data_IF_327829360213
#
_entry.id   IF_327829360213
#
_cell.length_a   1.000
_cell.length_b   1.000
_cell.length_c   1.000
_cell.angle_alpha   90.00
_cell.angle_beta   90.00
_cell.angle_gamma   90.00
#
_symmetry.space_group_name_H-M   'P 1'
#
loop_
_entity.id
_entity.type
_entity.pdbx_description
1 polymer ?
#
# COMPACT_ATOMS: atom_id res chain seq x y z
N UNK A 1 -5.45 9.87 17.31
CA UNK A 1 -5.18 10.35 15.96
C UNK A 1 -4.04 9.39 15.53
N UNK A 2 -3.98 9.01 13.86
CA UNK A 2 -2.86 8.05 13.76
C UNK A 2 -1.44 8.29 13.40
N UNK A 3 -0.29 8.11 13.94
CA UNK A 3 1.11 8.85 13.87
C UNK A 3 1.73 8.02 12.68
N UNK A 4 3.20 8.85 12.53
CA UNK A 4 4.00 8.39 11.71
C UNK A 4 4.23 6.92 11.28
N UNK A 5 4.05 6.45 12.53
CA UNK A 5 4.58 5.05 12.69
C UNK A 5 3.60 4.17 12.47
N UNK A 6 2.38 4.53 12.50
CA UNK A 6 0.80 3.65 12.27
C UNK A 6 0.94 3.65 10.87
N UNK A 7 1.33 4.38 10.14
CA UNK A 7 1.58 4.51 8.41
C UNK A 7 1.65 3.08 8.04
N UNK A 8 0.71 2.28 7.83
CA UNK A 8 1.14 1.34 6.68
C UNK A 8 0.86 1.13 5.64
N UNK A 9 1.00 0.29 4.95
CA UNK A 9 0.72 -0.38 2.92
C UNK A 9 -0.74 0.26 2.49
N UNK A 10 -1.52 -0.27 3.82
CA UNK A 10 -2.63 -0.29 3.38
C UNK A 10 -3.04 1.45 2.55
N UNK A 11 -2.43 2.59 4.22
CA UNK A 11 -2.60 3.78 3.74
C UNK A 11 -2.43 4.49 2.86
N UNK A 12 -1.04 4.58 2.14
CA UNK A 12 -0.36 4.68 1.38
C UNK A 12 -1.15 4.21 0.16
N UNK A 13 -1.47 3.06 -0.17
CA UNK A 13 -2.26 2.47 -1.05
C UNK A 13 -3.39 3.43 -1.36
N UNK A 14 -3.92 3.41 -0.08
CA UNK A 14 -5.54 4.66 -0.38
C UNK A 14 -4.93 6.08 -1.23
N UNK A 15 -4.16 6.61 -0.24
CA UNK A 15 -3.72 8.20 -0.85
C UNK A 15 -3.62 8.27 -2.39
N UNK A 16 -2.91 7.28 -2.62
CA UNK A 16 -2.89 7.23 -4.42
C UNK A 16 -4.19 6.82 -5.06
N UNK A 17 -5.11 5.68 -4.69
CA UNK A 17 -6.11 5.59 -5.08
C UNK A 17 -7.28 6.35 -4.94
N UNK A 18 -7.62 6.81 -3.53
CA UNK A 18 -8.71 8.13 -3.35
C UNK A 18 -8.61 8.38 -1.89
N UNK A 19 -8.23 9.53 -1.49
CA UNK A 19 -7.74 10.25 -0.37
C UNK A 19 -8.95 10.19 0.42
N UNK A 20 -10.66 10.61 -0.45
CA UNK A 20 -11.60 10.15 0.48
C UNK A 20 -11.83 8.53 0.95
N UNK A 21 -10.89 7.67 0.75
CA UNK A 21 -11.48 6.21 0.94
C UNK A 21 -10.13 5.69 1.79
N UNK A 22 -9.31 6.76 1.93
CA UNK A 22 -8.35 7.18 2.98
C UNK A 22 -8.79 7.23 4.17
N UNK A 23 -9.55 8.44 4.48
CA UNK A 23 -10.04 9.31 4.86
C UNK A 23 -11.59 8.71 5.74
N UNK A 24 -12.03 7.64 5.16
CA UNK A 24 -13.36 6.95 5.81
C UNK A 24 -12.96 5.71 6.48
N UNK A 25 -11.50 5.36 5.93
CA UNK A 25 -10.85 3.80 6.78
C UNK A 25 -10.53 4.59 7.88
N UNK A 26 -9.66 5.48 8.14
CA UNK A 26 -8.80 6.09 9.13
C UNK A 26 -10.15 6.39 10.14
N UNK A 27 -11.34 6.37 10.01
CA UNK A 27 -12.77 6.75 10.64
C UNK A 27 -13.28 6.23 11.15
N UNK A 28 -12.46 4.64 10.41
CA UNK A 28 -13.64 2.80 10.91
C UNK A 28 -14.28 2.60 9.95
N UNK A 29 -15.02 3.22 9.03
CA UNK A 29 -15.60 3.37 7.76
C UNK A 29 -14.98 2.02 6.86
N UNK A 30 -15.27 0.94 7.10
CA UNK A 30 -15.01 -0.33 6.30
C UNK A 30 -15.81 -1.14 5.45
N UNK A 31 -16.73 -1.00 4.66
CA UNK A 31 -17.21 -1.12 3.95
C UNK A 31 -16.85 -2.97 3.33
N UNK A 32 -15.26 -2.66 2.57
CA UNK A 32 -14.53 -3.43 1.91
C UNK A 32 -13.96 -5.07 2.16
N UNK A 33 -14.45 -4.91 3.97
CA UNK A 33 -14.29 -6.68 4.46
C UNK A 33 -15.20 -7.50 3.99
N UNK A 34 -16.75 -6.49 3.40
CA UNK A 34 -17.69 -7.61 2.66
C UNK A 34 -17.36 -7.95 1.36
N UNK A 35 -16.47 -7.66 0.90
CA UNK A 35 -16.47 -7.99 -0.66
C UNK A 35 -15.83 -9.11 -0.76
N UNK A 36 -16.32 -9.89 -1.67
CA UNK A 36 -15.90 -11.29 -2.27
C UNK A 36 -14.20 -10.72 -2.68
N UNK A 37 -13.87 -9.95 -3.34
CA UNK A 37 -12.64 -9.30 -4.03
C UNK A 37 -11.79 -9.14 -3.52
N UNK A 38 -12.00 -8.87 -2.39
CA UNK A 38 -10.80 -8.29 -0.90
C UNK A 38 -10.49 -9.62 -0.50
N UNK A 39 -11.23 -10.55 -0.42
CA UNK A 39 -11.54 -11.90 0.33
C UNK A 39 -10.55 -12.86 -0.68
N UNK A 40 -10.66 -12.55 -2.09
CA UNK A 40 -10.14 -12.93 -2.84
C UNK A 40 -8.59 -13.16 -2.73
N UNK A 41 -8.21 -11.46 -2.74
CA UNK A 41 -6.71 -11.35 -2.65
C UNK A 41 -6.41 -11.44 -1.39
N UNK A 42 -6.82 -12.08 -0.29
CA UNK A 42 -5.98 -12.31 0.86
C UNK A 42 -6.14 -13.79 1.08
N UNK A 43 -6.97 -14.26 0.48
CA UNK A 43 -6.70 -16.04 -0.12
C UNK A 43 -5.53 -16.27 -1.20
N UNK A 44 -5.51 -15.49 -2.38
CA UNK A 44 -4.14 -15.66 -3.19
C UNK A 44 -2.90 -15.16 -2.78
N UNK A 45 -3.19 -14.31 -1.59
CA UNK A 45 -1.44 -14.06 -0.89
C UNK A 45 -1.42 -15.45 0.12
N UNK A 46 -2.25 -15.69 0.78
CA UNK A 46 -2.35 -16.94 1.84
C UNK A 46 -1.56 -18.16 1.08
N UNK A 47 -1.96 -18.06 -0.06
CA UNK A 47 -2.27 -19.53 -1.02
C UNK A 47 -0.53 -19.31 -1.91
N UNK A 48 0.34 -18.40 -1.74
CA UNK A 48 1.32 -17.81 -2.79
C UNK A 48 2.57 -18.31 -1.96
N UNK A 49 2.26 -19.03 -1.06
CA UNK A 49 3.59 -19.04 0.02
C UNK A 49 4.96 -20.13 -0.79
N UNK A 50 5.71 -18.94 -1.16
CA UNK A 50 7.20 -19.25 -1.28
C UNK A 50 7.87 -19.44 -0.59
N UNK A 51 8.59 -20.13 -0.06
CA UNK A 51 9.88 -20.70 1.05
C UNK A 51 10.20 -19.69 1.98
N UNK A 52 10.16 -18.24 2.02
CA UNK A 52 10.87 -17.08 2.34
C UNK A 52 9.43 -16.42 3.83
N UNK A 53 9.91 -16.16 4.82
CA UNK A 53 9.37 -15.80 5.87
C UNK A 53 9.14 -14.12 5.63
N UNK A 54 7.50 -14.01 5.64
CA UNK A 54 7.14 -12.63 5.74
C UNK A 54 7.34 -12.06 7.04
N UNK A 55 8.09 -10.91 6.59
CA UNK A 55 8.54 -9.46 7.69
C UNK A 55 7.22 -8.89 8.31
N UNK A 56 7.24 -9.28 9.66
CA UNK A 56 5.98 -7.95 10.46
C UNK A 56 6.25 -6.75 10.42
N UNK A 57 6.38 -6.10 9.91
CA UNK A 57 6.55 -4.56 10.15
C UNK A 57 5.68 -3.77 11.11
N UNK A 58 4.70 -4.44 12.14
CA UNK A 58 3.79 -3.96 12.90
C UNK A 58 2.84 -3.54 11.79
N UNK A 59 2.68 -2.46 11.11
CA UNK A 59 1.77 -1.59 10.42
C UNK A 59 1.52 -2.28 8.85
N UNK A 60 2.54 -3.05 8.59
CA UNK A 60 2.47 -3.81 7.45
C UNK A 60 3.19 -5.07 7.19
N UNK A 61 2.26 -5.91 6.69
CA UNK A 61 2.97 -7.08 6.55
C UNK A 61 3.85 -7.37 4.96
N UNK A 62 5.38 -7.20 5.04
CA UNK A 62 6.06 -7.57 3.86
C UNK A 62 6.08 -8.93 3.40
N UNK A 63 6.14 -9.55 2.16
CA UNK A 63 6.04 -10.73 1.65
C UNK A 63 7.60 -11.32 1.92
N UNK A 64 8.53 -11.00 1.50
CA UNK A 64 9.75 -11.12 2.60
C UNK A 64 11.14 -9.72 1.61
N UNK A 65 11.91 -10.10 1.97
CA UNK A 65 12.89 -9.60 1.29
C UNK A 65 14.00 -10.78 0.80
N UNK A 66 14.63 -10.38 0.11
CA UNK A 66 15.44 -11.06 -0.97
C UNK A 66 17.09 -11.30 -0.36
N UNK A 67 17.73 -12.10 -0.71
CA UNK A 67 19.13 -12.08 -0.60
C UNK A 67 20.60 -10.88 -0.93
N UNK A 68 19.51 -10.11 -1.74
CA UNK A 68 19.90 -8.73 -2.44
C UNK A 68 19.40 -7.71 -2.27
N UNK A 69 19.32 -7.70 -0.71
CA UNK A 69 18.43 -6.59 0.08
C UNK A 69 17.17 -6.31 -0.93
N UNK A 70 16.56 -6.54 -1.76
CA UNK A 70 15.40 -6.18 -2.52
C UNK A 70 13.77 -6.53 -2.21
N UNK A 71 12.78 -5.68 -1.97
CA UNK A 71 11.36 -5.80 -1.29
C UNK A 71 10.78 -6.50 -2.51
N UNK A 72 9.99 -7.52 -1.89
CA UNK A 72 9.35 -8.09 -3.03
C UNK A 72 7.91 -7.72 -2.45
N UNK A 73 6.67 -7.56 -3.29
CA UNK A 73 5.51 -7.82 -3.32
C UNK A 73 4.46 -8.51 -4.37
N UNK A 74 3.68 -9.31 -4.10
CA UNK A 74 2.92 -9.98 -5.14
C UNK A 74 1.52 -9.06 -4.95
N UNK A 75 1.32 -8.77 -6.10
CA UNK A 75 0.35 -8.41 -7.03
C UNK A 75 -0.84 -8.50 -7.67
N UNK A 76 -2.27 -9.19 -6.99
CA UNK A 76 -3.40 -9.74 -7.73
C UNK A 76 -3.51 -8.92 -8.83
N UNK A 77 -3.35 -7.80 -9.12
CA UNK A 77 -3.69 -7.07 -10.50
C UNK A 77 -3.25 -7.33 -11.74
N UNK A 78 -4.29 -7.08 -12.78
CA UNK A 78 -3.08 -7.26 -13.91
C UNK A 78 -2.24 -6.05 -14.51
N UNK A 79 -2.19 -4.95 -13.50
CA UNK A 79 -2.20 -3.54 -14.37
C UNK A 79 -1.25 -3.03 -12.79
N UNK A 80 0.13 -2.81 -13.28
CA UNK A 80 0.90 -1.75 -12.35
C UNK A 80 0.33 -0.43 -12.24
N UNK A 81 -0.27 -0.09 -10.92
CA UNK A 81 -0.59 1.47 -10.68
C UNK A 81 0.58 2.49 -9.83
N UNK A 82 0.31 3.99 -9.71
CA UNK A 82 1.09 4.40 -8.85
C UNK A 82 1.17 3.84 -7.50
N UNK A 83 0.13 3.82 -7.17
CA UNK A 83 -0.44 2.68 -5.75
C UNK A 83 0.41 2.13 -5.15
N UNK A 84 0.62 0.75 -6.05
CA UNK A 84 1.76 -0.34 -5.96
C UNK A 84 2.96 -0.21 -5.49
N UNK A 85 3.34 0.83 -6.59
CA UNK A 85 4.70 1.87 -6.65
C UNK A 85 4.51 2.24 -5.37
N UNK A 86 4.16 3.24 -4.98
CA UNK A 86 3.67 3.93 -3.73
C UNK A 86 4.47 3.40 -2.39
N UNK A 87 3.10 1.76 -2.33
CA UNK A 87 3.03 0.95 -1.27
C UNK A 87 4.69 0.08 -1.19
N UNK A 88 5.56 0.12 -2.71
CA UNK A 88 6.93 -0.66 -2.37
C UNK A 88 7.80 0.18 -1.89
N UNK A 89 7.83 1.68 -2.58
CA UNK A 89 8.92 2.61 -1.81
C UNK A 89 8.30 2.92 0.11
N UNK A 90 7.01 3.01 0.54
CA UNK A 90 7.24 2.98 1.46
C UNK A 90 7.43 2.12 2.45
N UNK A 91 7.83 0.87 2.15
CA UNK A 91 7.94 -0.12 2.30
C UNK A 91 9.79 -0.24 2.88
N UNK A 92 10.39 0.45 2.00
CA UNK A 92 11.94 0.22 1.84
C UNK A 92 12.28 1.40 2.60
N UNK A 93 11.57 2.71 2.71
CA UNK A 93 11.39 4.05 3.60
C UNK A 93 11.39 3.30 5.37
N UNK A 94 10.42 2.41 5.65
CA UNK A 94 10.59 1.97 6.54
C UNK A 94 11.17 0.74 7.05
N UNK A 95 12.11 0.03 6.33
CA UNK A 95 13.30 -0.51 6.24
C UNK A 95 14.34 -0.27 7.06
N UNK A 96 14.93 0.83 6.05
CA UNK A 96 15.89 2.19 6.22
C UNK A 96 15.89 2.80 7.66
N UNK A 97 14.30 3.43 8.22
CA UNK A 97 14.41 3.74 8.97
C UNK A 97 14.59 2.85 10.53
N UNK A 98 14.45 1.62 10.49
CA UNK A 98 14.65 0.61 11.37
C UNK A 98 16.16 0.40 11.05
N UNK A 99 17.09 0.79 10.60
CA UNK A 99 18.53 0.35 9.82
C UNK A 99 19.11 -0.52 9.07
N UNK A 100 18.03 -1.37 7.99
CA UNK A 100 17.42 -2.23 7.46
C UNK A 100 17.88 -1.69 5.87
N UNK A 101 19.08 -1.31 4.99
CA UNK A 101 19.43 -0.66 3.95
C UNK A 101 18.86 -1.67 2.68
N UNK A 102 17.64 -1.58 2.24
CA UNK A 102 17.12 -1.93 0.99
C UNK A 102 17.53 -1.11 -0.64
N UNK A 103 17.62 -1.80 -1.52
CA UNK A 103 18.04 -1.24 -2.86
C UNK A 103 17.04 -0.76 -3.30
N UNK A 104 15.62 -1.61 -3.19
CA UNK A 104 14.44 -1.08 -3.74
C UNK A 104 12.91 -1.97 -3.76
N UNK A 105 12.33 -1.95 -4.27
CA UNK A 105 11.16 -2.60 -4.18
C UNK A 105 11.14 -3.81 -5.38
N UNK A 106 10.35 -4.59 -5.63
CA UNK A 106 10.06 -5.59 -6.94
C UNK A 106 8.64 -5.95 -6.63
N UNK A 107 8.02 -5.81 -7.50
CA UNK A 107 6.63 -5.37 -7.82
C UNK A 107 6.47 -6.92 -8.99
N UNK A 108 5.68 -7.96 -8.38
CA UNK A 108 5.17 -9.06 -8.96
C UNK A 108 3.89 -9.03 -9.45
N UNK A 109 3.42 -9.11 -10.90
CA UNK A 109 2.09 -8.96 -11.36
C UNK A 109 2.05 -11.08 -12.05
N UNK A 110 1.84 -11.82 -11.27
CA UNK A 110 1.55 -13.06 -11.42
C UNK A 110 0.41 -13.33 -12.88
N UNK A 111 -0.41 -12.74 -12.81
CA UNK A 111 -1.43 -12.79 -14.00
C UNK A 111 -0.80 -12.61 -15.16
N UNK A 112 -0.12 -11.17 -15.21
CA UNK A 112 0.46 -11.29 -16.35
C UNK A 112 2.06 -11.54 -16.49
N UNK A 113 2.33 -12.13 -16.39
CA UNK A 113 3.90 -12.53 -15.66
C UNK A 113 5.42 -11.69 -16.07
N UNK A 114 4.61 -10.04 -15.40
CA UNK A 114 5.35 -8.91 -15.36
C UNK A 114 6.07 -8.93 -13.88
N UNK A 115 7.29 -8.39 -14.15
CA UNK A 115 8.28 -7.98 -12.76
C UNK A 115 8.57 -6.45 -13.22
N UNK A 116 8.41 -5.89 -12.01
CA UNK A 116 9.03 -4.50 -12.00
C UNK A 116 9.63 -3.98 -10.64
N UNK A 117 10.78 -3.43 -10.98
CA UNK A 117 12.14 -2.78 -10.15
C UNK A 117 12.09 -1.59 -9.93
N UNK A 118 11.78 -1.14 -8.57
CA UNK A 118 11.89 0.32 -8.52
C UNK A 118 12.81 0.73 -7.32
N UNK A 119 14.47 1.37 -7.75
CA UNK A 119 15.13 1.55 -6.93
C UNK A 119 14.78 2.51 -5.97
N UNK A 120 15.67 2.16 -4.32
CA UNK A 120 15.04 3.04 -3.66
C UNK A 120 16.39 4.59 -3.59
N UNK A 121 16.28 5.48 -4.00
CA UNK A 121 16.75 6.52 -4.33
C UNK A 121 16.76 7.54 -3.27
N UNK A 122 17.41 8.81 -3.34
CA UNK A 122 17.39 9.76 -2.56
C UNK A 122 15.91 10.41 -2.21
N UNK A 123 15.26 10.60 -3.72
CA UNK A 123 14.62 10.83 -4.04
C UNK A 123 13.11 10.42 -4.01
N UNK A 124 13.03 9.30 -3.50
CA UNK A 124 12.53 8.28 -3.06
C UNK A 124 12.08 8.86 -1.92
N UNK A 125 13.44 8.51 -1.45
CA UNK A 125 13.26 8.78 0.61
C UNK A 125 12.29 10.02 0.76
N UNK A 126 12.51 11.17 0.24
CA UNK A 126 11.79 12.43 0.25
C UNK A 126 10.38 12.28 -0.44
N UNK A 127 10.10 11.40 -1.30
CA UNK A 127 8.65 11.10 -1.55
C UNK A 127 7.80 10.09 -0.44
N UNK A 128 8.84 9.43 0.04
CA UNK A 128 7.78 8.66 1.18
C UNK A 128 7.73 9.59 2.65
N UNK A 129 8.56 9.99 2.68
CA UNK A 129 8.19 11.22 3.64
C UNK A 129 6.91 12.40 3.65
N UNK A 130 6.87 12.80 2.20
CA UNK A 130 6.03 13.62 1.77
C UNK A 130 4.54 12.82 1.85
N UNK A 131 4.51 11.15 1.39
CA UNK A 131 3.53 10.11 1.36
C UNK A 131 2.71 10.32 3.19
N UNK A 132 3.32 10.08 3.60
CA UNK A 132 3.49 9.82 5.12
C UNK A 132 2.67 11.03 5.48
N UNK A 133 3.14 12.20 5.18
CA UNK A 133 2.67 14.03 5.82
C UNK A 133 1.26 13.99 5.33
N UNK A 134 0.88 13.37 3.63
CA UNK A 134 -0.12 13.72 3.31
C UNK A 134 -1.59 12.77 3.68
N UNK A 135 -0.92 11.45 3.89
CA UNK A 135 -1.55 10.63 4.98
C UNK A 135 -1.73 11.14 6.41
N UNK A 136 -1.03 11.76 6.79
CA UNK A 136 -1.47 12.07 8.31
C UNK A 136 -2.56 13.73 8.34
N UNK A 137 -1.98 14.23 7.20
CA UNK A 137 -3.01 15.39 6.61
C UNK A 137 -4.14 15.07 6.47
N UNK A 138 -4.50 14.19 5.61
CA UNK A 138 -5.92 13.68 5.11
C UNK A 138 -6.52 12.64 6.65
N UNK A 139 -5.98 12.58 7.26
CA UNK A 139 -6.45 11.77 8.77
C UNK A 139 -6.96 12.88 9.90
N UNK A 140 -6.49 13.87 9.50
CA UNK A 140 -6.55 15.18 10.42
C UNK A 140 -7.72 16.22 10.02
N UNK A 141 -8.46 16.03 7.97
CA UNK A 141 -9.29 17.12 7.62
C UNK A 141 -10.41 16.69 8.91
N UNK A 142 -11.32 17.13 8.86
CA UNK A 142 -12.72 17.46 9.99
C UNK A 142 -13.81 16.80 9.32
N UNK A 143 -13.87 16.90 7.85
CA UNK A 143 -14.34 16.21 6.94
C UNK A 143 -13.61 15.77 5.88
N UNK A 144 -14.60 14.18 5.20
CA UNK A 144 -13.88 13.84 4.19
C UNK A 144 -13.60 14.27 3.06
N UNK A 145 -12.35 14.02 2.44
CA UNK A 145 -12.16 14.57 1.12
C UNK A 145 -13.61 14.36 0.03
N UNK A 146 -13.96 15.17 -1.15
CA UNK A 146 -14.89 15.48 -1.82
C UNK A 146 -15.03 14.33 -2.53
N UNK A 147 -16.29 13.62 -2.80
CA UNK A 147 -16.14 12.61 -4.25
C UNK A 147 -15.69 12.97 -5.53
N UNK A 148 -15.09 11.87 -5.88
CA UNK A 148 -13.90 12.07 -6.86
C UNK A 148 -15.02 12.05 -8.36
N UNK A 149 -15.75 12.64 -8.92
CA UNK A 149 -16.52 12.33 -10.46
C UNK A 149 -15.33 11.49 -11.14
N UNK A 150 -15.61 9.86 -11.09
CA UNK A 150 -14.93 8.66 -11.78
C UNK A 150 -15.86 8.13 -12.22
N UNK A 151 -15.70 7.15 -13.13
CA UNK A 151 -16.80 5.90 -13.55
C UNK A 151 -16.17 4.88 -12.47
N UNK A 152 -15.20 4.41 -11.95
CA UNK A 152 -14.91 3.77 -10.72
C UNK A 152 -15.43 3.93 -9.84
N UNK A 153 -16.23 5.22 -9.15
CA UNK A 153 -17.11 5.45 -7.94
C UNK A 153 -18.16 4.53 -8.46
N UNK A 154 -18.86 4.55 -9.35
CA UNK A 154 -19.56 3.22 -10.18
C UNK A 154 -19.58 1.91 -9.17
N UNK A 155 -20.21 1.40 -8.27
CA UNK A 155 -19.73 0.65 -7.18
C UNK A 155 -19.08 0.25 -6.37
N UNK A 156 -18.29 1.56 -6.29
CA UNK A 156 -17.23 1.47 -4.88
C UNK A 156 -18.14 1.33 -3.82
N UNK A 157 -17.57 0.48 -2.81
CA UNK A 157 -17.92 0.33 -1.45
C UNK A 157 -18.36 1.39 -0.62
N UNK A 158 -17.80 2.32 -0.92
CA UNK A 158 -17.70 3.64 0.06
C UNK A 158 -18.39 4.64 -0.77
N UNK A 159 -19.31 4.35 -1.89
CA UNK A 159 -20.30 5.30 -2.76
C UNK A 159 -21.30 5.85 -1.62
N UNK A 160 -21.73 5.14 -0.76
CA UNK A 160 -22.79 5.64 -0.07
C UNK A 160 -22.26 6.73 1.29
N UNK A 161 -21.26 6.47 1.56
CA UNK A 161 -20.53 7.28 2.94
C UNK A 161 -19.88 8.77 2.10
#
# INVERSE_FOLDING_TARGET
MIDTEDVGGVHIKYLYHCPRQLWLYLHGIRPEHLSATVQLGEAVHDTSYTRNTPVDLGAARLDFIDGSHWVHEVKSSTRASPADQAQGRHYCHRLHRVGIEVQGAVLHYPKTRRTQRFPYTAEAATRAEADITEVLATAAQPQSPAKLARPTCRGCSYTDY
#
